data_IF_357584653290
#
_entry.id   IF_357584653290
#
_cell.length_a   1.000
_cell.length_b   1.000
_cell.length_c   1.000
_cell.angle_alpha   90.00
_cell.angle_beta   90.00
_cell.angle_gamma   90.00
#
_symmetry.space_group_name_H-M   'P 1'
#
loop_
_entity.id
_entity.type
_entity.pdbx_description
1 polymer ?
#
# COMPACT_ATOMS: atom_id res chain seq x y z
N UNK A 1 -18.10 -12.49 -34.63
CA UNK A 1 -17.13 -13.22 -33.08
C UNK A 1 -15.86 -12.88 -33.37
N UNK A 2 -15.44 -11.93 -32.87
CA UNK A 2 -14.32 -11.20 -32.59
C UNK A 2 -13.35 -12.57 -31.68
N UNK A 3 -12.51 -13.26 -32.01
CA UNK A 3 -11.32 -14.20 -31.09
C UNK A 3 -11.04 -13.01 -30.49
N UNK A 4 -10.73 -12.72 -29.43
CA UNK A 4 -10.26 -12.26 -28.25
C UNK A 4 -9.26 -13.21 -27.86
N UNK A 5 -8.35 -13.07 -28.49
CA UNK A 5 -6.70 -13.72 -27.68
C UNK A 5 -6.44 -13.21 -26.50
N UNK A 6 -6.69 -14.39 -25.98
CA UNK A 6 -6.12 -14.68 -24.62
C UNK A 6 -4.57 -14.41 -24.36
N UNK A 7 -4.01 -13.32 -24.11
CA UNK A 7 -2.95 -12.78 -23.72
C UNK A 7 -2.64 -12.93 -22.60
N UNK A 8 -2.28 -14.08 -21.80
CA UNK A 8 -2.19 -14.10 -19.94
C UNK A 8 -1.74 -12.66 -19.99
N UNK A 9 -2.57 -12.02 -18.86
CA UNK A 9 -1.48 -10.87 -18.59
C UNK A 9 -0.76 -11.81 -17.36
N UNK A 10 0.15 -11.25 -17.55
CA UNK A 10 1.51 -11.65 -16.26
C UNK A 10 1.27 -10.20 -15.17
N UNK A 11 0.77 -10.07 -14.20
CA UNK A 11 1.09 -9.30 -13.48
C UNK A 11 2.32 -8.60 -12.51
N UNK A 12 3.41 -9.40 -12.99
CA UNK A 12 5.06 -8.78 -12.46
C UNK A 12 5.25 -8.19 -13.78
N UNK A 13 5.03 -8.22 -15.22
CA UNK A 13 5.07 -7.73 -16.45
C UNK A 13 4.58 -6.44 -16.54
N UNK A 14 3.34 -6.11 -15.53
CA UNK A 14 2.38 -4.98 -15.77
C UNK A 14 2.60 -4.35 -14.63
N UNK A 15 3.16 -5.04 -13.59
CA UNK A 15 3.53 -3.95 -12.48
C UNK A 15 5.61 -3.28 -12.50
N UNK A 16 5.86 -3.63 -13.57
CA UNK A 16 7.29 -3.89 -14.23
C UNK A 16 7.82 -4.08 -12.93
N UNK A 17 7.83 -5.14 -12.04
CA UNK A 17 8.41 -5.76 -11.32
C UNK A 17 9.66 -5.88 -11.19
N UNK A 18 10.52 -4.91 -10.66
CA UNK A 18 11.95 -4.83 -10.67
C UNK A 18 12.62 -5.28 -9.14
N UNK A 19 14.24 -5.36 -8.81
CA UNK A 19 14.25 -6.34 -7.70
C UNK A 19 14.18 -5.28 -6.62
N UNK A 20 13.39 -4.12 -6.77
CA UNK A 20 12.74 -3.15 -5.79
C UNK A 20 11.40 -3.33 -5.28
N UNK A 21 10.78 -4.44 -5.99
CA UNK A 21 9.17 -4.60 -5.72
C UNK A 21 8.82 -5.48 -4.74
N UNK A 22 8.08 -5.31 -3.43
CA UNK A 22 8.20 -6.01 -2.36
C UNK A 22 5.89 -6.35 -2.59
N UNK A 23 5.61 -7.23 -2.13
CA UNK A 23 4.32 -7.76 -2.06
C UNK A 23 4.06 -8.11 -0.60
N UNK A 24 3.43 -7.16 -0.01
CA UNK A 24 2.70 -6.92 1.19
C UNK A 24 1.58 -7.43 1.16
N UNK A 25 0.08 -8.25 2.57
CA UNK A 25 -0.32 -8.53 3.09
C UNK A 25 -0.67 -7.10 4.00
N UNK A 26 -1.87 -6.26 3.77
CA UNK A 26 -2.40 -5.46 4.48
C UNK A 26 -3.22 -5.88 5.24
N UNK A 27 -2.77 -5.57 6.73
CA UNK A 27 -3.26 -6.28 8.08
C UNK A 27 -4.41 -5.07 8.50
N UNK A 28 -4.99 -3.99 7.54
CA UNK A 28 -5.94 -3.14 8.12
C UNK A 28 -6.54 -3.05 6.98
N UNK A 29 -7.91 -2.23 7.20
CA UNK A 29 -8.85 -1.73 6.42
C UNK A 29 -8.51 -0.33 6.20
N UNK A 30 -8.99 0.12 4.52
CA UNK A 30 -9.23 1.47 4.46
C UNK A 30 -9.85 1.85 3.38
N UNK A 31 -10.87 2.42 3.42
CA UNK A 31 -12.03 2.59 2.77
C UNK A 31 -11.55 3.49 1.75
N UNK A 32 -10.99 4.77 2.65
CA UNK A 32 -10.08 6.17 1.71
C UNK A 32 -9.53 5.90 0.69
N UNK A 33 -8.80 4.63 0.96
CA UNK A 33 -7.79 4.26 -0.28
C UNK A 33 -7.89 3.02 -0.94
N UNK A 34 -9.27 2.28 -0.54
CA UNK A 34 -10.15 0.87 -1.25
C UNK A 34 -9.11 -0.03 -1.23
N UNK A 35 -8.54 0.01 0.22
CA UNK A 35 -8.15 -0.89 0.99
C UNK A 35 -8.90 -2.07 2.14
N UNK A 36 -8.53 -3.58 1.00
CA UNK A 36 -9.60 -4.11 2.45
C UNK A 36 -8.46 -4.88 3.21
N UNK A 37 -8.79 -5.58 4.17
CA UNK A 37 -8.34 -6.12 4.67
C UNK A 37 -7.67 -7.33 4.26
N UNK A 38 -6.61 -8.11 4.48
CA UNK A 38 -5.83 -8.60 3.74
C UNK A 38 -5.71 -8.17 1.97
N UNK A 39 -6.03 -7.31 1.84
CA UNK A 39 -5.47 -6.83 0.26
C UNK A 39 -4.13 -7.20 0.06
N UNK A 40 -3.52 -7.32 -1.21
CA UNK A 40 -2.24 -7.67 -1.95
C UNK A 40 -1.91 -6.39 -2.19
N UNK A 41 -0.62 -5.45 -1.40
CA UNK A 41 -0.28 -4.59 -1.50
C UNK A 41 0.72 -4.50 -2.38
N UNK A 42 1.36 -3.84 -3.92
CA UNK A 42 2.12 -4.12 -4.41
C UNK A 42 3.53 -2.53 -4.14
N UNK A 43 4.56 -2.90 -3.54
CA UNK A 43 5.46 -1.55 -2.98
C UNK A 43 6.36 -1.33 -3.88
N UNK A 44 7.03 -0.72 -3.94
CA UNK A 44 7.83 -0.13 -4.84
C UNK A 44 9.10 0.78 -4.22
N UNK A 45 10.20 0.61 -3.92
CA UNK A 45 11.25 1.34 -3.06
C UNK A 45 11.92 2.08 -4.32
N UNK A 46 12.23 1.60 -5.35
CA UNK A 46 12.46 2.96 -6.35
C UNK A 46 11.79 3.92 -6.83
N UNK A 47 10.42 4.04 -6.41
CA UNK A 47 9.67 5.22 -6.89
C UNK A 47 10.20 6.07 -5.51
N UNK A 48 10.53 7.52 -6.10
CA UNK A 48 10.80 8.91 -4.92
C UNK A 48 9.18 8.79 -4.56
N UNK A 49 8.45 9.10 -3.71
CA UNK A 49 7.59 9.41 -2.76
C UNK A 49 7.05 10.61 -3.71
N UNK A 50 5.58 10.80 -3.58
CA UNK A 50 5.51 12.06 -3.81
C UNK A 50 4.02 12.66 -3.04
N UNK A 51 4.38 14.05 -3.42
CA UNK A 51 2.73 14.60 -2.54
C UNK A 51 1.62 13.77 -2.44
N UNK A 52 0.79 13.31 -1.46
CA UNK A 52 -0.16 12.42 -1.59
C UNK A 52 -0.08 11.08 -2.09
N UNK A 53 1.05 10.64 -2.44
CA UNK A 53 1.74 9.22 -2.41
C UNK A 53 0.88 8.72 -1.20
N UNK A 54 0.46 7.20 -1.48
CA UNK A 54 0.67 6.39 -0.34
C UNK A 54 1.71 5.45 0.03
N UNK A 55 2.13 5.22 0.90
CA UNK A 55 3.58 5.08 0.93
C UNK A 55 3.68 3.73 2.07
N UNK A 56 4.21 2.75 2.17
CA UNK A 56 4.81 2.48 3.59
C UNK A 56 5.72 2.89 4.26
N UNK A 57 5.59 3.23 5.94
CA UNK A 57 6.35 4.22 6.45
C UNK A 57 6.53 3.21 7.90
N UNK A 58 7.95 3.10 8.50
CA UNK A 58 8.34 2.52 9.55
C UNK A 58 8.24 3.43 10.46
N UNK A 59 7.31 3.23 11.60
CA UNK A 59 7.22 4.26 12.46
C UNK A 59 6.82 3.08 13.79
N UNK A 60 7.48 3.21 14.91
CA UNK A 60 7.85 2.78 15.96
C UNK A 60 8.56 1.17 15.59
N UNK A 61 9.20 1.07 14.61
CA UNK A 61 9.52 -0.34 14.75
C UNK A 61 8.25 -1.03 13.58
N UNK A 62 7.21 -0.37 13.28
CA UNK A 62 6.26 -0.98 12.81
C UNK A 62 5.61 -0.65 11.54
N UNK A 63 5.50 -1.37 10.56
CA UNK A 63 5.00 -0.52 8.99
C UNK A 63 4.08 -0.49 9.12
N UNK A 64 3.78 0.73 8.93
CA UNK A 64 2.08 1.35 8.63
C UNK A 64 2.03 2.44 7.08
N UNK A 65 1.05 1.84 6.96
CA UNK A 65 0.41 2.44 5.40
C UNK A 65 -0.23 4.12 5.79
N UNK A 66 0.35 4.81 5.42
CA UNK A 66 -0.08 6.41 5.46
C UNK A 66 -0.03 7.51 4.21
N UNK A 67 -0.73 8.16 3.88
CA UNK A 67 -0.83 8.90 2.94
C UNK A 67 0.32 10.37 3.37
N UNK A 68 1.32 10.79 2.44
CA UNK A 68 2.45 11.27 2.48
C UNK A 68 1.58 12.65 1.96
N UNK A 69 1.95 13.91 3.06
CA UNK A 69 1.87 15.33 2.94
C UNK A 69 3.46 15.80 2.87
N UNK A 70 3.66 16.65 1.53
CA UNK A 70 4.99 17.50 1.41
C UNK A 70 4.84 18.99 1.68
N UNK A 71 3.44 19.56 1.14
CA UNK A 71 2.95 20.43 0.88
C UNK A 71 2.22 21.49 2.50
N UNK A 72 2.40 22.63 2.55
CA UNK A 72 2.64 23.13 3.74
C UNK A 72 3.38 22.95 4.71
N UNK A 73 2.91 21.22 5.69
CA UNK A 73 3.31 20.59 6.63
C UNK A 73 3.99 19.14 5.79
N UNK A 74 5.00 18.59 6.45
CA UNK A 74 5.76 17.26 6.07
C UNK A 74 5.37 16.35 6.92
N UNK A 75 4.67 15.71 6.82
CA UNK A 75 3.50 14.53 7.66
C UNK A 75 2.85 13.25 6.78
N UNK A 76 2.91 12.11 7.74
CA UNK A 76 2.07 10.79 7.40
C UNK A 76 0.59 11.48 7.78
N UNK A 77 -0.21 10.93 6.73
CA UNK A 77 -1.36 11.69 7.03
C UNK A 77 -2.07 9.97 7.24
N UNK A 78 -3.20 9.79 8.33
CA UNK A 78 -3.92 8.48 8.32
C UNK A 78 -4.76 8.04 6.94
N UNK A 79 -5.11 7.29 6.58
CA UNK A 79 -6.20 7.10 5.26
C UNK A 79 -7.16 7.36 5.91
N UNK A 80 -7.77 6.99 6.58
CA UNK A 80 -9.10 7.17 7.02
C UNK A 80 -9.35 8.12 7.99
N UNK A 81 -8.13 8.43 8.98
CA UNK A 81 -8.65 9.80 9.98
C UNK A 81 -7.25 10.84 9.48
N UNK A 82 -8.24 11.72 8.66
CA UNK A 82 -7.60 13.10 8.24
C UNK A 82 -6.71 13.65 9.06
N UNK A 83 -7.43 13.65 10.73
CA UNK A 83 -6.67 14.46 11.46
C UNK A 83 -5.42 13.77 12.37
N UNK A 84 -5.44 12.43 12.06
CA UNK A 84 -4.20 11.74 12.52
C UNK A 84 -3.08 11.71 11.62
N UNK A 85 -2.08 12.85 11.88
CA UNK A 85 -1.49 13.23 11.25
C UNK A 85 0.40 12.61 12.10
N UNK A 86 1.47 11.84 11.67
CA UNK A 86 2.25 11.81 12.13
C UNK A 86 3.33 13.01 11.48
N UNK A 87 3.80 13.84 12.49
CA UNK A 87 5.13 14.78 11.64
C UNK A 87 6.33 13.97 11.35
N UNK A 88 6.87 14.57 10.30
CA UNK A 88 8.21 14.14 9.52
C UNK A 88 9.24 13.84 10.96
N UNK A 89 9.93 15.39 11.49
CA UNK A 89 10.35 15.21 12.72
C UNK A 89 10.69 14.17 13.76
N UNK A 90 9.32 13.52 13.84
CA UNK A 90 9.08 12.76 14.72
C UNK A 90 9.45 11.23 14.28
N UNK A 91 9.77 11.14 12.99
CA UNK A 91 10.21 10.03 12.52
C UNK A 91 12.05 9.92 12.13
N UNK A 92 12.26 10.82 12.03
CA UNK A 92 13.87 11.31 11.70
C UNK A 92 14.44 11.01 13.46
N UNK A 93 13.82 10.90 14.93
CA UNK A 93 14.33 10.29 15.53
C UNK A 93 13.87 9.04 15.99
N UNK A 94 13.58 8.07 14.98
CA UNK A 94 13.51 6.64 14.95
C UNK A 94 14.73 5.95 14.03
N UNK A 95 15.46 6.56 13.36
CA UNK A 95 16.16 6.35 12.39
C UNK A 95 17.65 5.95 12.87
N UNK A 96 17.39 4.73 13.87
CA UNK A 96 18.58 4.39 15.12
C UNK A 96 19.60 3.52 14.26
N UNK A 97 18.71 3.21 12.78
CA UNK A 97 19.97 2.04 12.40
C UNK A 97 20.00 2.09 10.72
N UNK A 98 20.06 3.21 10.28
CA UNK A 98 19.74 3.53 8.85
C UNK A 98 18.92 3.15 7.82
N UNK A 99 17.62 2.47 8.54
CA UNK A 99 16.62 2.32 7.95
C UNK A 99 15.68 3.76 7.27
N UNK A 100 15.11 3.77 6.38
CA UNK A 100 14.77 4.98 5.78
C UNK A 100 13.41 4.60 6.21
N UNK A 101 12.57 5.87 6.63
CA UNK A 101 11.48 6.32 7.20
C UNK A 101 10.26 5.71 6.75
N UNK A 102 10.20 6.10 5.24
CA UNK A 102 10.33 5.88 4.04
C UNK A 102 10.13 4.24 3.35
N UNK A 103 9.42 3.39 3.52
CA UNK A 103 10.15 1.87 3.05
C UNK A 103 10.29 1.51 1.30
N UNK A 104 8.44 2.22 1.06
CA UNK A 104 8.60 2.54 -0.60
C UNK A 104 7.16 3.21 -0.32
N UNK A 105 6.52 3.44 -1.57
CA UNK A 105 5.29 3.56 -2.53
C UNK A 105 4.54 2.43 -2.91
N UNK A 106 3.34 2.59 -2.55
CA UNK A 106 2.30 1.83 -2.73
C UNK A 106 1.91 2.00 -4.34
N UNK A 107 1.97 1.28 -5.23
CA UNK A 107 1.74 1.39 -6.69
C UNK A 107 0.53 1.07 -6.93
N UNK A 108 0.26 -0.33 -6.02
CA UNK A 108 -1.09 -1.25 -6.52
C UNK A 108 -2.23 -1.60 -5.27
N UNK A 109 -3.03 -1.78 -5.41
CA UNK A 109 -4.12 -2.25 -3.70
C UNK A 109 -4.36 -3.71 -5.25
N UNK A 110 -4.22 -4.80 -4.91
CA UNK A 110 -5.27 -6.05 -5.01
C UNK A 110 -5.46 -6.14 -4.27
N UNK A 111 -7.35 -6.23 -3.91
CA UNK A 111 -8.34 -6.81 -3.37
C UNK A 111 -9.32 -8.25 -3.84
N UNK A 112 -8.51 -9.02 -2.47
CA UNK A 112 -10.05 -9.91 -2.97
C UNK A 112 -11.24 -10.41 -3.09
N UNK A 113 -11.30 -10.63 -4.44
CA UNK A 113 -13.40 -10.23 -5.00
C UNK A 113 -14.20 -11.31 -4.39
N UNK A 114 -13.22 -12.43 -3.74
CA UNK A 114 -14.36 -13.54 -3.65
C UNK A 114 -14.59 -12.94 -1.64
N UNK A 115 -15.98 -12.86 -1.51
CA UNK A 115 -16.40 -13.42 -0.13
C UNK A 115 -16.54 -14.83 0.55
N UNK A 116 -15.63 -15.22 1.38
CA UNK A 116 -15.53 -16.39 2.20
C UNK A 116 -17.04 -17.44 2.62
N UNK A 117 -17.48 -15.80 2.36
CA UNK A 117 -19.69 -16.76 2.72
C UNK A 117 -20.52 -17.69 1.52
N UNK A 118 -19.82 -17.64 0.53
CA UNK A 118 -20.48 -18.61 -0.55
C UNK A 118 -20.04 -20.08 -0.10
N UNK A 119 -19.00 -20.81 0.76
CA UNK A 119 -18.73 -22.00 1.03
C UNK A 119 -19.49 -22.70 2.40
N UNK A 120 -20.48 -21.82 2.89
CA UNK A 120 -21.24 -22.47 3.74
C UNK A 120 -22.74 -22.52 3.55
N UNK A 121 -23.12 -22.73 2.22
CA UNK A 121 -24.23 -23.39 1.93
C UNK A 121 -24.75 -22.69 0.36
N UNK A 122 -24.41 -23.18 -0.42
CA UNK A 122 -25.10 -23.29 -1.81
C UNK A 122 -26.30 -23.35 -1.56
N UNK A 123 -26.78 -22.48 -1.98
CA UNK A 123 -28.50 -22.63 -1.47
C UNK A 123 -29.16 -23.74 -1.23
N UNK A 124 -29.93 -23.76 -0.24
CA UNK A 124 -31.17 -24.30 -0.41
C UNK A 124 -32.46 -23.62 -1.01
#
# INVERSE_FOLDING_TARGET
MREMMEQGVDINARVNASAATYYMRSGSSSVNAGVREGALLVVDCSITPVHVSIVIAAVNGRYVMRRLLLRERTALQHLDRLNDLIDAESLENEQQDGDAAIFGVITYIINEAQTHEFDINPCI
#
